data_IF_075277650572
#
_entry.id   IF_075277650572
#
_cell.length_a   1.000
_cell.length_b   1.000
_cell.length_c   1.000
_cell.angle_alpha   90.00
_cell.angle_beta   90.00
_cell.angle_gamma   90.00
#
_symmetry.space_group_name_H-M   'P 1'
#
loop_
_entity.id
_entity.type
_entity.pdbx_description
1 polymer ?
#
# COMPACT_ATOMS: atom_id res chain seq x y z
N UNK A 1 -21.13 0.12 9.33
CA UNK A 1 -19.79 0.03 8.11
C UNK A 1 -19.92 1.00 6.70
N UNK A 2 -18.70 1.75 6.94
CA UNK A 2 -18.37 2.63 5.59
C UNK A 2 -18.26 1.74 4.80
N UNK A 3 -17.46 1.25 3.99
CA UNK A 3 -17.80 0.27 3.02
C UNK A 3 -18.95 0.20 2.20
N UNK A 4 -19.41 -0.02 0.88
CA UNK A 4 -19.73 -0.32 0.28
C UNK A 4 -19.94 -1.49 -0.33
N UNK A 5 -20.97 -2.56 -0.62
CA UNK A 5 -21.02 -3.27 -1.65
C UNK A 5 -20.44 -3.22 -2.87
N UNK A 6 -19.52 -3.84 -3.34
CA UNK A 6 -18.59 -3.65 -4.93
C UNK A 6 -17.46 -2.64 -4.46
N UNK A 7 -16.96 -1.71 -3.06
CA UNK A 7 -16.52 -1.07 -3.10
C UNK A 7 -14.79 -1.79 -3.73
N UNK A 8 -13.86 -0.83 -3.95
CA UNK A 8 -12.43 -0.85 -4.42
C UNK A 8 -11.40 -0.24 -3.19
N UNK A 9 -11.18 -1.59 -2.08
CA UNK A 9 -10.37 -1.37 -1.56
C UNK A 9 -8.65 -1.13 -1.21
N UNK A 10 -8.01 -0.21 -1.64
CA UNK A 10 -6.54 -0.13 -1.75
C UNK A 10 -5.52 -0.02 -0.18
N UNK A 11 -4.80 -0.88 -0.65
CA UNK A 11 -3.48 -0.97 0.95
C UNK A 11 -2.18 -0.70 0.12
N UNK A 12 -1.60 0.58 0.43
CA UNK A 12 -0.42 0.98 -0.66
C UNK A 12 0.69 1.25 1.22
N UNK A 13 1.98 1.24 0.46
CA UNK A 13 3.20 1.66 1.77
C UNK A 13 4.36 1.16 0.88
N UNK A 14 4.96 0.27 2.23
CA UNK A 14 6.19 0.02 1.41
C UNK A 14 6.23 -1.81 1.70
N UNK A 15 7.30 -2.20 2.46
CA UNK A 15 7.53 -3.99 2.17
C UNK A 15 6.41 -4.45 3.37
N UNK A 16 6.35 -4.03 4.43
CA UNK A 16 4.92 -4.54 5.60
C UNK A 16 3.65 -4.78 4.69
N UNK A 17 3.44 -3.59 4.06
CA UNK A 17 2.35 -3.83 3.01
C UNK A 17 2.54 -4.79 1.93
N UNK A 18 3.76 -4.79 0.97
CA UNK A 18 3.77 -5.38 -0.11
C UNK A 18 4.59 -7.29 0.06
N UNK A 19 4.66 -7.08 1.43
CA UNK A 19 5.30 -9.01 1.96
C UNK A 19 4.66 -10.03 1.21
N UNK A 20 5.75 -10.25 -0.11
CA UNK A 20 5.27 -11.70 -0.84
C UNK A 20 4.47 -11.38 -2.03
N UNK A 21 4.61 -10.37 -2.50
CA UNK A 21 3.30 -10.06 -3.42
C UNK A 21 3.41 -10.09 -4.90
N UNK A 22 3.27 -10.93 -5.67
CA UNK A 22 3.39 -11.17 -7.23
C UNK A 22 2.70 -9.46 -7.60
N UNK A 23 4.23 -9.40 -9.12
CA UNK A 23 4.15 -8.41 -9.45
C UNK A 23 3.28 -8.69 -10.99
N UNK A 24 2.48 -7.61 -11.47
CA UNK A 24 2.56 -6.14 -11.33
C UNK A 24 1.54 -6.82 -10.62
N UNK A 25 0.83 -5.01 -10.07
CA UNK A 25 -0.27 -5.21 -9.83
C UNK A 25 -1.57 -5.22 -10.29
N UNK A 26 -2.05 -6.17 -10.04
CA UNK A 26 -3.28 -7.47 -10.79
C UNK A 26 -4.58 -7.50 -10.24
N UNK A 27 -5.68 -7.35 -10.22
CA UNK A 27 -6.41 -8.32 -9.62
C UNK A 27 -7.41 -9.04 -10.03
N UNK A 28 -7.19 -10.40 -9.08
CA UNK A 28 -7.67 -11.39 -9.25
C UNK A 28 -6.43 -12.64 -10.18
N UNK A 29 -5.72 -12.12 -9.57
CA UNK A 29 -4.71 -13.05 -10.72
C UNK A 29 -4.42 -14.26 -9.64
N UNK A 30 -3.95 -15.75 -10.45
CA UNK A 30 -3.99 -16.52 -9.31
C UNK A 30 -2.31 -17.06 -8.95
N UNK A 31 -1.93 -15.49 -8.98
CA UNK A 31 -0.60 -15.67 -8.01
C UNK A 31 -0.56 -14.83 -7.07
N UNK A 32 -0.82 -14.95 -5.76
CA UNK A 32 -0.88 -14.04 -4.62
C UNK A 32 -0.70 -12.56 -4.76
N UNK A 33 -1.53 -11.93 -5.69
CA UNK A 33 -1.73 -10.36 -5.61
C UNK A 33 -1.89 -9.70 -4.57
N UNK A 34 -2.58 -10.24 -3.35
CA UNK A 34 -2.52 -9.52 -1.93
C UNK A 34 -1.19 -10.04 -1.12
N UNK A 35 -0.02 -10.56 -1.74
CA UNK A 35 1.10 -11.37 -0.62
C UNK A 35 0.73 -12.39 0.69
N UNK A 36 1.17 -11.81 1.34
CA UNK A 36 1.21 -12.65 2.93
C UNK A 36 1.39 -11.49 4.00
N UNK A 37 1.21 -10.76 3.59
CA UNK A 37 0.78 -9.45 4.91
C UNK A 37 -0.24 -9.06 5.14
N UNK A 38 -0.82 -8.25 5.68
CA UNK A 38 -2.36 -7.70 6.33
C UNK A 38 -3.24 -7.32 5.59
N UNK A 39 -3.11 -7.49 4.01
CA UNK A 39 -4.23 -6.58 2.82
C UNK A 39 -4.93 -8.56 2.60
N UNK A 40 -4.15 -9.27 2.87
CA UNK A 40 -4.20 -10.81 2.60
C UNK A 40 -5.04 -10.88 3.82
N UNK A 41 -5.09 -11.24 5.28
CA UNK A 41 -5.74 -11.30 6.17
C UNK A 41 -6.93 -10.07 6.48
N UNK A 42 -7.09 -8.95 6.04
CA UNK A 42 -8.28 -8.19 5.72
C UNK A 42 -8.94 -8.68 4.85
N UNK A 43 -8.30 -9.17 3.61
CA UNK A 43 -9.35 -9.36 2.65
C UNK A 43 -10.11 -10.98 2.78
N UNK A 44 -9.42 -11.64 3.79
CA UNK A 44 -10.31 -13.16 3.96
C UNK A 44 -11.23 -12.41 5.54
N UNK A 45 -11.14 -11.98 6.56
CA UNK A 45 -11.80 -11.37 7.05
C UNK A 45 -13.38 -10.92 6.19
N UNK A 46 -13.23 -9.72 5.45
CA UNK A 46 -14.15 -8.85 4.55
C UNK A 46 -14.82 -9.85 4.06
N UNK A 47 -14.04 -11.01 3.07
CA UNK A 47 -15.22 -11.95 2.76
C UNK A 47 -15.40 -13.13 3.51
N UNK A 48 -15.18 -13.35 4.68
CA UNK A 48 -15.52 -14.25 5.65
C UNK A 48 -16.99 -13.54 5.88
N UNK A 49 -16.67 -12.21 6.72
CA UNK A 49 -17.71 -11.84 7.35
C UNK A 49 -18.97 -10.95 6.74
N UNK A 50 -18.61 -10.41 5.36
CA UNK A 50 -19.52 -10.29 4.43
C UNK A 50 -19.40 -11.23 2.43
N UNK A 51 -19.60 -11.92 2.79
CA UNK A 51 -19.33 -12.53 1.82
C UNK A 51 -19.99 -12.41 0.36
N UNK A 52 -21.34 -11.83 0.26
CA UNK A 52 -22.14 -10.71 -0.61
C UNK A 52 -21.70 -9.77 -1.35
N UNK A 53 -20.57 -9.08 -0.27
CA UNK A 53 -20.45 -7.15 -0.84
C UNK A 53 -19.91 -7.58 -1.65
N UNK A 54 -18.95 -8.38 -2.42
CA UNK A 54 -17.57 -8.23 -3.56
C UNK A 54 -16.78 -7.46 -3.71
N UNK A 55 -16.25 -7.00 -1.97
CA UNK A 55 -15.19 -5.99 -1.85
C UNK A 55 -14.22 -6.38 -2.69
N UNK A 56 -13.63 -5.42 -3.60
CA UNK A 56 -12.29 -5.52 -4.25
C UNK A 56 -11.38 -5.43 -3.28
N UNK A 57 -10.74 -6.16 -2.91
CA UNK A 57 -8.93 -5.78 -2.37
C UNK A 57 -7.78 -5.86 -2.94
N UNK A 58 -7.22 -4.55 -3.10
CA UNK A 58 -5.95 -4.43 -4.34
C UNK A 58 -5.26 -4.18 -2.64
N UNK A 59 -3.28 -4.78 -3.52
CA UNK A 59 -2.62 -4.28 -2.07
C UNK A 59 -1.04 -4.06 -3.88
N UNK A 60 -1.14 -2.34 -3.42
CA UNK A 60 -0.22 -1.74 -3.97
C UNK A 60 1.14 -1.26 -3.24
N UNK A 61 1.78 -2.25 -2.29
CA UNK A 61 2.77 -1.77 -1.52
C UNK A 61 3.58 -2.15 -2.31
N UNK A 62 5.42 -1.41 -2.08
CA UNK A 62 6.62 -1.30 -2.74
C UNK A 62 7.62 -1.58 -1.95
N UNK A 63 7.80 -2.59 -1.36
CA UNK A 63 9.16 -3.14 -0.79
C UNK A 63 10.08 -1.98 -0.99
N UNK A 64 10.32 -0.79 0.65
CA UNK A 64 11.76 -0.32 -0.19
C UNK A 64 11.17 1.02 0.10
N UNK A 65 9.54 1.27 -0.06
CA UNK A 65 9.33 3.05 -0.30
C UNK A 65 9.66 3.59 0.76
N UNK A 66 10.17 4.98 0.61
CA UNK A 66 9.62 6.00 1.47
C UNK A 66 8.65 6.54 1.24
N UNK A 67 8.10 7.70 1.65
CA UNK A 67 6.76 8.65 1.64
C UNK A 67 7.16 9.36 0.14
N UNK A 68 8.45 10.39 -0.11
CA UNK A 68 8.53 10.54 -1.22
C UNK A 68 8.28 9.83 -2.71
N UNK A 69 9.22 8.30 -2.58
CA UNK A 69 8.58 7.06 -3.52
C UNK A 69 7.39 6.98 -3.75
N UNK A 70 6.48 6.75 -2.68
CA UNK A 70 5.35 6.45 -2.55
C UNK A 70 4.30 7.37 -3.53
N UNK A 71 4.95 8.97 -3.18
CA UNK A 71 4.23 9.72 -4.20
C UNK A 71 4.77 9.86 -5.38
N UNK A 72 5.88 9.72 -5.53
CA UNK A 72 6.22 9.08 -7.12
C UNK A 72 5.09 8.25 -7.86
N UNK A 73 4.65 7.65 -7.22
CA UNK A 73 3.80 6.63 -7.94
C UNK A 73 2.79 6.59 -7.87
N UNK A 74 2.28 7.28 -6.74
CA UNK A 74 0.80 7.94 -6.86
C UNK A 74 -0.30 7.85 -7.57
N UNK A 75 0.00 8.76 -8.72
CA UNK A 75 -0.40 8.18 -10.23
C UNK A 75 -0.80 6.82 -10.34
N UNK A 76 -0.17 6.46 -10.90
CA UNK A 76 -0.03 4.89 -11.66
C UNK A 76 -0.48 3.87 -10.48
N UNK A 77 -0.06 4.05 -9.41
CA UNK A 77 -0.16 2.38 -8.40
C UNK A 77 -1.30 2.76 -7.57
N UNK A 78 -1.98 3.90 -7.70
CA UNK A 78 -3.22 4.33 -6.57
C UNK A 78 -4.41 4.75 -7.12
N UNK A 79 -4.08 5.89 -7.79
CA UNK A 79 -5.07 6.80 -8.38
C UNK A 79 -5.80 5.94 -9.60
N UNK A 80 -4.90 5.34 -10.71
CA UNK A 80 -5.18 4.72 -11.87
C UNK A 80 -6.43 3.50 -11.68
N UNK A 81 -6.33 3.02 -10.63
CA UNK A 81 -7.08 1.76 -9.44
C UNK A 81 -8.39 2.27 -9.55
N UNK A 82 -8.52 3.80 -9.20
CA UNK A 82 -9.70 4.29 -9.02
C UNK A 82 -10.51 3.79 -7.61
N UNK A 83 -9.81 3.62 -6.74
CA UNK A 83 -10.36 2.81 -5.40
C UNK A 83 -11.50 3.99 -4.19
N UNK A 84 -12.41 3.75 -4.14
CA UNK A 84 -12.89 4.22 -3.11
C UNK A 84 -12.55 4.68 -1.95
N UNK A 85 -11.48 3.42 -1.38
CA UNK A 85 -11.01 3.45 -0.12
C UNK A 85 -9.47 3.49 -0.71
N UNK A 86 -8.33 3.79 0.30
CA UNK A 86 -6.87 4.17 0.03
C UNK A 86 -6.51 3.75 1.73
N UNK A 87 -5.85 2.78 2.29
CA UNK A 87 -4.94 2.72 3.58
C UNK A 87 -3.66 2.88 3.25
N UNK A 88 -2.93 4.15 3.55
CA UNK A 88 -1.42 4.36 3.96
C UNK A 88 -0.75 3.68 4.71
N UNK A 89 0.52 3.22 4.58
CA UNK A 89 1.26 2.25 5.59
C UNK A 89 2.37 2.30 5.13
N UNK A 90 2.88 3.44 5.74
CA UNK A 90 4.44 4.42 5.13
C UNK A 90 4.95 5.14 5.77
N UNK A 91 6.46 5.21 6.11
CA UNK A 91 7.47 5.77 7.31
C UNK A 91 8.31 5.68 7.85
N UNK A 92 8.53 3.76 7.69
CA UNK A 92 9.93 3.09 8.47
C UNK A 92 10.92 3.53 7.69
N UNK A 93 11.37 3.52 6.58
CA UNK A 93 12.08 3.75 5.33
C UNK A 93 12.61 5.13 5.55
N UNK A 94 11.31 6.01 5.64
CA UNK A 94 11.88 7.30 5.65
C UNK A 94 12.73 7.33 6.71
N UNK A 95 12.44 6.96 8.04
CA UNK A 95 13.89 6.88 9.06
C UNK A 95 15.24 6.12 8.75
N UNK A 96 14.11 4.78 8.54
CA UNK A 96 15.69 4.12 8.43
C UNK A 96 16.68 3.83 7.78
N UNK A 97 16.53 4.82 6.43
CA UNK A 97 17.37 4.69 5.31
C UNK A 97 18.96 5.05 5.83
N UNK A 98 18.97 6.25 6.43
CA UNK A 98 19.87 6.59 7.32
C UNK A 98 20.82 5.72 7.93
N UNK A 99 19.98 4.42 8.57
CA UNK A 99 20.80 3.41 9.27
C UNK A 99 20.94 2.13 8.55
N UNK A 100 20.70 2.09 7.25
CA UNK A 100 20.84 1.31 6.67
C UNK A 100 22.36 0.64 6.29
N UNK A 101 22.61 -0.15 5.64
CA UNK A 101 23.64 -0.97 5.31
C UNK A 101 24.33 -1.22 3.68
N UNK A 102 24.86 -0.23 2.97
CA UNK A 102 25.16 0.88 3.32
C UNK A 102 24.60 1.71 4.09
N UNK A 103 24.67 2.85 4.32
CA UNK A 103 23.81 4.49 4.86
C UNK A 103 23.60 4.86 3.43
N UNK A 104 22.12 5.61 3.85
CA UNK A 104 21.84 6.13 2.36
C UNK A 104 21.01 7.51 2.86
N UNK A 105 21.70 8.20 3.19
CA UNK A 105 21.09 9.73 4.14
C UNK A 105 20.34 10.17 3.53
N UNK A 106 20.90 10.19 2.08
CA UNK A 106 20.20 10.93 1.04
C UNK A 106 18.64 10.26 0.65
N UNK A 107 18.33 9.69 1.18
CA UNK A 107 16.73 8.84 0.84
C UNK A 107 16.05 9.08 2.33
N UNK A 108 16.81 9.49 3.32
CA UNK A 108 15.93 9.95 4.40
C UNK A 108 15.29 10.75 4.53
N UNK A 109 13.67 10.80 5.11
CA UNK A 109 12.87 11.86 4.52
C UNK A 109 12.84 12.33 6.05
N UNK A 110 12.66 14.00 6.12
CA UNK A 110 12.14 14.56 7.86
C UNK A 110 10.94 14.65 7.78
N UNK A 111 10.48 14.87 9.06
CA UNK A 111 9.39 15.12 9.47
C UNK A 111 8.20 16.52 8.30
N UNK A 112 8.60 17.37 8.58
CA UNK A 112 8.19 18.52 7.44
C UNK A 112 7.81 17.87 6.36
N UNK A 113 9.29 17.23 5.98
CA UNK A 113 8.85 16.82 4.37
C UNK A 113 7.73 15.36 3.94
N UNK A 114 7.80 14.70 5.08
CA UNK A 114 6.99 13.61 5.28
C UNK A 114 5.39 14.33 5.64
N UNK A 115 5.15 15.33 6.15
CA UNK A 115 3.81 15.63 6.60
C UNK A 115 3.28 16.44 5.25
N UNK A 116 3.80 17.44 4.45
CA UNK A 116 3.87 18.19 3.27
C UNK A 116 3.44 16.74 2.19
N UNK A 117 4.64 15.50 2.10
CA UNK A 117 4.34 14.87 0.75
C UNK A 117 2.78 13.61 1.45
N UNK A 118 2.49 13.67 2.45
CA UNK A 118 0.92 12.64 2.98
C UNK A 118 0.18 13.60 2.52
N UNK A 119 0.13 15.25 2.94
CA UNK A 119 -0.96 16.06 2.93
C UNK A 119 -1.11 16.46 1.36
N UNK A 120 0.07 16.24 0.13
CA UNK A 120 -0.36 16.68 -0.66
C UNK A 120 -0.80 15.36 -1.86
N UNK A 121 -1.36 14.24 -1.16
CA UNK A 121 -1.75 12.70 -1.37
C UNK A 121 -3.48 13.12 -1.55
#
# INVERSE_FOLDING_TARGET
MKLKQGSRLLFTGDSVTDVGRNRPVAQGTLFDPLGKGYPHIVSGLINAVYPGWGIHVINSGNSGDTSRRLAARWQTDVLDFKPDWVSVMIGINDVWRQFDSPCQPEEQVGPEEYEETLGGL
#
